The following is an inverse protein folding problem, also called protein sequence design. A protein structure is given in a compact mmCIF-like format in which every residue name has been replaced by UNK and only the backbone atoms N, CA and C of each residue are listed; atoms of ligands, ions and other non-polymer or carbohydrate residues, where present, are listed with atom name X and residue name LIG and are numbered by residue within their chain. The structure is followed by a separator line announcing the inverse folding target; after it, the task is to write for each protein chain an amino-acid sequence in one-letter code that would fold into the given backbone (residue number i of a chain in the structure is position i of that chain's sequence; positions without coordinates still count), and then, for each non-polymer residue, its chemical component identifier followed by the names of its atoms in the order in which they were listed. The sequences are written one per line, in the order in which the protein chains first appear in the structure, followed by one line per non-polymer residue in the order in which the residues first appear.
data_IF_328272726959
#
_entry.id   IF_328272726959
#
_cell.length_a   1.000
_cell.length_b   1.000
_cell.length_c   1.000
_cell.angle_alpha   90.00
_cell.angle_beta   90.00
_cell.angle_gamma   90.00
#
_symmetry.space_group_name_H-M   'P 1'
#
loop_
_entity.id
_entity.type
_entity.pdbx_description
1 polymer ?
#
# COMPACT_ATOMS: atom_id res chain seq x y z
N UNK A 1 -53.23 0.52 -6.48
CA UNK A 1 -52.51 -0.71 -7.36
C UNK A 1 -50.76 0.03 -7.75
N UNK A 2 -50.06 -0.71 -6.57
CA UNK A 2 -48.99 -0.49 -6.56
C UNK A 2 -48.18 -0.75 -8.09
N UNK A 3 -47.94 0.05 -8.61
CA UNK A 3 -46.21 -0.26 -9.82
C UNK A 3 -45.16 0.61 -8.70
N UNK A 4 -44.21 -0.35 -8.95
CA UNK A 4 -43.11 -0.92 -8.51
C UNK A 4 -41.89 0.21 -9.22
N UNK A 5 -41.22 1.64 -8.75
CA UNK A 5 -39.83 2.28 -9.62
C UNK A 5 -39.08 1.44 -9.31
N UNK A 6 -37.40 0.87 -10.29
CA UNK A 6 -36.75 0.02 -9.97
C UNK A 6 -35.61 1.04 -9.68
N UNK A 7 -34.95 0.52 -8.53
CA UNK A 7 -33.74 0.94 -8.42
C UNK A 7 -32.97 0.47 -9.16
N UNK A 8 -32.20 1.16 -10.42
CA UNK A 8 -31.31 1.16 -10.78
C UNK A 8 -29.59 1.27 -10.30
N UNK A 9 -29.42 0.59 -9.75
CA UNK A 9 -27.84 0.92 -9.10
C UNK A 9 -27.36 0.96 -10.39
N UNK A 10 -26.94 1.92 -10.83
CA UNK A 10 -25.60 2.53 -11.52
C UNK A 10 -24.39 1.70 -11.20
N UNK A 11 -23.62 1.09 -12.32
CA UNK A 11 -21.79 0.70 -12.23
C UNK A 11 -21.08 1.32 -11.74
N UNK A 12 -20.06 1.99 -11.08
CA UNK A 12 -19.34 2.63 -10.31
C UNK A 12 -18.27 1.49 -10.73
N UNK A 13 -17.35 2.11 -11.93
CA UNK A 13 -16.57 0.93 -12.04
C UNK A 13 -15.04 0.78 -11.33
N UNK A 14 -14.78 0.14 -11.00
CA UNK A 14 -13.02 -0.32 -10.95
C UNK A 14 -12.60 -0.31 -11.87
N UNK A 15 -12.24 1.31 -12.76
CA UNK A 15 -11.07 1.07 -13.54
C UNK A 15 -9.94 1.06 -13.28
N UNK A 16 -9.35 -0.37 -13.45
CA UNK A 16 -8.26 -0.49 -13.74
C UNK A 16 -7.98 -0.64 -15.31
N UNK A 17 -9.71 0.13 -16.09
CA UNK A 17 -9.04 0.22 -17.54
C UNK A 17 -8.80 1.56 -18.25
N UNK A 18 -8.72 2.32 -16.95
CA UNK A 18 -8.21 3.79 -16.95
C UNK A 18 -7.22 4.40 -17.69
N UNK A 19 -6.58 3.90 -18.86
CA UNK A 19 -5.35 4.40 -19.44
C UNK A 19 -5.60 4.94 -20.81
N UNK A 20 -6.41 5.65 -21.15
CA UNK A 20 -7.06 6.32 -22.34
C UNK A 20 -7.97 7.41 -22.52
N UNK A 21 -7.54 7.43 -21.83
CA UNK A 21 -8.99 9.13 -21.97
C UNK A 21 -8.33 10.19 -20.71
N UNK A 22 -8.69 11.69 -21.50
CA UNK A 22 -8.16 13.02 -20.99
C UNK A 22 -8.54 13.68 -19.80
N UNK A 23 -8.10 15.01 -19.71
CA UNK A 23 -8.23 16.15 -19.01
C UNK A 23 -9.56 16.39 -18.82
N UNK A 24 -9.73 16.98 -17.65
CA UNK A 24 -10.25 18.08 -16.74
C UNK A 24 -11.94 18.09 -16.30
N UNK A 25 -11.99 18.49 -14.99
CA UNK A 25 -12.97 19.57 -14.97
C UNK A 25 -12.75 19.40 -13.24
N UNK A 26 -12.90 20.34 -12.31
CA UNK A 26 -13.62 20.60 -11.08
C UNK A 26 -14.51 21.85 -11.55
N UNK A 27 -15.50 22.22 -10.34
CA UNK A 27 -15.71 22.28 -9.41
C UNK A 27 -17.15 22.16 -8.75
N UNK A 28 -16.93 22.09 -7.02
CA UNK A 28 -17.82 22.68 -6.35
C UNK A 28 -18.95 21.23 -5.99
N UNK A 29 -19.56 21.20 -4.39
CA UNK A 29 -19.84 22.39 -3.17
C UNK A 29 -20.53 22.10 -2.48
N UNK A 30 -21.03 22.23 -1.19
CA UNK A 30 -21.58 22.12 -0.09
C UNK A 30 -22.08 20.71 0.59
N UNK A 31 -21.70 21.05 1.92
CA UNK A 31 -22.36 20.16 2.84
C UNK A 31 -23.40 20.69 3.58
N UNK A 32 -24.69 20.81 4.01
CA UNK A 32 -24.42 20.26 5.56
C UNK A 32 -25.20 19.32 6.71
N UNK A 33 -24.50 19.31 7.56
CA UNK A 33 -25.29 18.99 8.81
C UNK A 33 -26.40 17.72 9.42
N UNK A 34 -25.60 16.98 10.67
CA UNK A 34 -25.68 16.82 11.70
C UNK A 34 -26.92 16.07 12.25
N UNK A 35 -27.15 15.19 13.36
CA UNK A 35 -27.47 15.39 14.71
C UNK A 35 -26.50 14.07 15.52
N UNK A 36 -26.26 14.02 16.68
CA UNK A 36 -27.07 13.37 17.88
C UNK A 36 -26.68 12.05 18.17
N UNK A 37 -25.88 11.21 18.56
CA UNK A 37 -25.34 11.37 19.77
C UNK A 37 -26.14 10.28 21.08
N UNK A 38 -25.37 8.84 21.55
CA UNK A 38 -25.89 8.04 22.43
C UNK A 38 -24.99 7.60 22.79
N UNK A 39 -23.98 7.55 23.70
CA UNK A 39 -23.70 6.54 24.63
C UNK A 39 -22.87 4.79 24.99
N UNK A 40 -22.00 4.78 25.35
CA UNK A 40 -21.98 3.28 25.94
C UNK A 40 -20.63 3.66 27.21
N UNK A 41 -20.00 3.17 27.63
CA UNK A 41 -20.31 2.07 28.43
C UNK A 41 -19.18 1.05 28.28
N UNK A 42 -18.54 1.28 29.79
CA UNK A 42 -17.01 1.21 29.37
C UNK A 42 -17.16 -0.76 30.31
N UNK A 43 -16.40 -1.23 29.70
CA UNK A 43 -16.06 -2.58 30.10
C UNK A 43 -14.48 -3.39 29.56
N UNK A 44 -13.50 -3.01 30.25
CA UNK A 44 -12.27 -3.53 30.55
C UNK A 44 -12.98 -5.08 30.52
N UNK A 45 -11.49 -5.96 29.71
CA UNK A 45 -11.24 -6.95 29.95
C UNK A 45 -10.49 -8.14 29.05
N UNK A 46 -9.16 -7.92 29.63
CA UNK A 46 -8.09 -8.97 29.48
C UNK A 46 -7.93 -9.42 28.14
N UNK A 47 -6.87 -9.44 27.53
CA UNK A 47 -6.52 -10.16 26.49
C UNK A 47 -5.76 -11.65 26.90
N UNK A 48 -6.25 -12.81 26.35
CA UNK A 48 -5.43 -14.06 26.25
C UNK A 48 -4.86 -14.23 24.74
N UNK A 49 -3.70 -15.46 24.89
CA UNK A 49 -3.04 -15.38 23.57
C UNK A 49 -3.85 -16.43 22.21
N UNK A 50 -4.02 -15.80 21.20
CA UNK A 50 -4.34 -16.59 20.21
C UNK A 50 -3.08 -17.95 19.59
N UNK A 51 -3.39 -18.48 19.73
CA UNK A 51 -2.45 -19.94 18.44
C UNK A 51 -3.49 -19.63 17.36
N UNK A 52 -2.51 -19.38 16.23
CA UNK A 52 -3.65 -19.65 14.97
C UNK A 52 -3.91 -21.28 14.44
N UNK A 53 -5.15 -21.06 14.38
CA UNK A 53 -5.32 -22.46 13.73
C UNK A 53 -5.61 -21.84 12.27
N UNK A 54 -4.72 -22.98 11.69
CA UNK A 54 -4.46 -23.55 10.49
C UNK A 54 -6.04 -23.91 9.32
N UNK A 55 -7.06 -23.13 9.61
CA UNK A 55 -8.01 -23.70 8.53
C UNK A 55 -7.71 -22.78 7.28
N UNK A 56 -7.79 -23.59 6.18
CA UNK A 56 -7.88 -23.85 4.84
C UNK A 56 -8.48 -22.18 4.25
N UNK A 57 -7.67 -20.81 4.60
CA UNK A 57 -8.47 -20.33 3.67
C UNK A 57 -8.99 -20.18 2.35
N UNK A 58 -9.90 -19.76 2.01
CA UNK A 58 -10.91 -19.45 0.64
C UNK A 58 -11.28 -18.49 0.67
N UNK A 59 -10.90 -17.40 -0.26
CA UNK A 59 -11.15 -16.38 -0.86
C UNK A 59 -12.42 -16.30 -1.16
N UNK A 60 -12.99 -15.54 0.05
CA UNK A 60 -14.96 -15.10 -0.11
C UNK A 60 -15.15 -14.79 -1.97
N UNK A 61 -14.56 -14.40 -2.87
CA UNK A 61 -14.97 -14.02 -4.04
C UNK A 61 -14.49 -15.18 -5.06
N UNK A 62 -13.56 -16.39 -4.71
CA UNK A 62 -13.60 -17.72 -5.49
C UNK A 62 -14.91 -18.70 -5.11
N UNK A 63 -15.37 -18.85 -3.59
CA UNK A 63 -16.59 -19.55 -3.43
C UNK A 63 -17.96 -18.78 -4.36
N UNK A 64 -18.05 -17.78 -4.28
CA UNK A 64 -19.20 -17.30 -4.82
C UNK A 64 -19.39 -17.24 -6.34
N UNK A 65 -18.29 -16.14 -6.70
CA UNK A 65 -18.04 -15.71 -8.11
C UNK A 65 -18.20 -17.55 -9.48
N UNK A 66 -17.59 -18.74 -8.94
CA UNK A 66 -17.07 -19.52 -9.72
C UNK A 66 -18.27 -20.97 -9.05
N UNK A 67 -18.68 -21.63 -10.14
CA UNK A 67 -19.52 -23.12 -9.88
C UNK A 67 -18.27 -24.18 -10.09
N UNK A 68 -17.22 -23.64 -10.68
CA UNK A 68 -16.12 -24.34 -10.63
C UNK A 68 -14.55 -23.51 -10.63
N UNK A 69 -13.49 -23.50 -9.68
CA UNK A 69 -13.01 -22.93 -9.26
C UNK A 69 -11.88 -22.75 -10.74
N UNK A 70 -11.26 -21.52 -11.48
CA UNK A 70 -10.49 -21.47 -12.67
C UNK A 70 -9.33 -22.36 -12.30
N UNK A 71 -8.65 -22.87 -13.70
CA UNK A 71 -7.46 -23.36 -13.24
C UNK A 71 -6.67 -22.03 -13.21
N UNK A 72 -5.38 -22.53 -12.39
CA UNK A 72 -4.07 -21.35 -12.02
C UNK A 72 -3.76 -20.50 -12.92
N UNK A 73 -3.58 -21.44 -14.06
CA UNK A 73 -2.89 -20.57 -15.64
C UNK A 73 -3.94 -19.14 -16.16
N UNK A 74 -5.32 -19.86 -15.81
CA UNK A 74 -6.20 -19.10 -16.85
C UNK A 74 -6.42 -17.61 -15.90
N UNK A 75 -6.67 -17.59 -14.38
CA UNK A 75 -6.27 -17.31 -13.62
C UNK A 75 -5.77 -16.10 -13.45
N UNK A 76 -3.79 -16.53 -13.74
CA UNK A 76 -2.76 -16.37 -13.60
C UNK A 76 -2.96 -15.30 -15.40
N UNK A 77 -3.33 -15.83 -15.96
CA UNK A 77 -3.56 -15.08 -16.89
C UNK A 77 -4.47 -13.10 -17.50
N UNK A 78 -5.49 -14.18 -16.50
CA UNK A 78 -6.41 -13.33 -16.85
C UNK A 78 -5.85 -11.98 -15.97
N UNK A 79 -5.31 -12.09 -14.93
CA UNK A 79 -4.53 -11.45 -13.76
C UNK A 79 -3.68 -10.47 -14.32
N UNK A 80 -2.64 -11.27 -15.32
CA UNK A 80 -1.52 -10.31 -16.47
C UNK A 80 -2.11 -9.34 -17.04
N UNK A 81 -3.54 -9.23 -17.22
CA UNK A 81 -4.18 -8.32 -17.96
C UNK A 81 -4.04 -6.99 -17.47
N UNK A 82 -4.23 -6.79 -16.18
CA UNK A 82 -4.47 -5.32 -14.89
C UNK A 82 -2.73 -4.99 -14.84
N UNK A 83 -1.77 -5.72 -15.61
CA UNK A 83 -0.51 -4.95 -15.26
C UNK A 83 -0.13 -3.88 -16.19
N UNK A 84 0.66 -3.04 -14.91
CA UNK A 84 0.70 -1.52 -15.30
C UNK A 84 1.52 -1.61 -16.27
N UNK A 85 1.63 -0.74 -17.10
CA UNK A 85 2.31 -0.53 -18.24
C UNK A 85 4.02 0.37 -18.34
N UNK A 86 4.85 -0.30 -18.91
CA UNK A 86 5.98 0.88 -18.48
C UNK A 86 6.10 2.30 -18.13
N UNK A 87 5.50 2.71 -18.97
CA UNK A 87 5.34 4.38 -18.77
C UNK A 87 4.41 4.26 -17.40
N UNK A 88 2.82 3.66 -17.06
CA UNK A 88 2.61 3.79 -15.76
C UNK A 88 3.23 3.87 -14.71
N UNK A 89 4.05 2.77 -14.71
CA UNK A 89 5.52 2.65 -14.03
C UNK A 89 5.96 3.87 -13.67
N UNK A 90 6.79 3.93 -14.36
CA UNK A 90 7.36 5.28 -14.59
C UNK A 90 6.58 6.63 -13.94
N UNK A 91 5.53 6.78 -14.33
CA UNK A 91 5.54 8.45 -13.93
C UNK A 91 4.22 7.82 -12.34
N UNK A 92 4.05 6.48 -11.77
CA UNK A 92 3.57 6.49 -10.39
C UNK A 92 4.61 6.58 -9.76
N UNK A 93 6.18 6.49 -10.50
CA UNK A 93 7.49 6.48 -9.56
C UNK A 93 7.81 5.14 -8.78
N UNK A 94 7.07 3.90 -9.79
CA UNK A 94 8.22 2.65 -9.50
C UNK A 94 9.58 2.68 -9.57
N UNK A 95 10.31 2.10 -8.62
CA UNK A 95 11.55 2.15 -9.21
C UNK A 95 12.00 1.32 -10.31
N UNK A 96 13.08 1.60 -11.49
CA UNK A 96 13.32 1.24 -12.81
C UNK A 96 14.44 1.11 -12.62
N UNK A 97 14.85 -0.26 -13.32
CA UNK A 97 16.48 -0.45 -13.80
C UNK A 97 17.08 0.44 -14.72
N UNK A 98 18.45 1.04 -14.44
CA UNK A 98 19.07 1.44 -15.20
C UNK A 98 20.55 0.52 -16.28
N UNK A 99 20.43 0.61 -17.00
CA UNK A 99 21.22 -0.67 -18.06
C UNK A 99 22.56 -0.80 -17.51
N UNK A 100 23.21 0.37 -17.75
CA UNK A 100 24.94 0.56 -17.31
C UNK A 100 25.00 0.46 -15.81
N UNK A 101 24.39 0.74 -14.66
CA UNK A 101 24.64 0.91 -13.75
C UNK A 101 23.77 -0.17 -12.84
N UNK A 102 24.23 -0.98 -12.79
CA UNK A 102 23.58 -2.42 -11.79
C UNK A 102 23.42 -1.58 -10.17
N UNK A 103 22.51 -2.34 -9.48
CA UNK A 103 22.30 -1.95 -8.28
C UNK A 103 21.68 -0.93 -8.07
N UNK A 104 21.44 0.04 -9.59
CA UNK A 104 20.64 1.12 -9.07
C UNK A 104 18.93 1.36 -9.57
N UNK A 105 18.79 2.59 -9.02
CA UNK A 105 17.03 2.59 -9.68
C UNK A 105 17.04 4.30 -10.00
N UNK A 106 15.90 4.25 -10.53
CA UNK A 106 15.67 5.54 -11.01
C UNK A 106 13.74 5.51 -10.88
N UNK A 107 13.54 6.21 -11.22
CA UNK A 107 11.83 6.78 -10.78
C UNK A 107 11.76 7.74 -11.33
N UNK A 108 10.27 8.40 -11.50
CA UNK A 108 9.64 9.79 -11.82
C UNK A 108 9.82 10.75 -10.19
N UNK A 109 10.50 11.73 -9.79
CA UNK A 109 10.40 12.70 -9.25
C UNK A 109 9.85 13.77 -9.72
N UNK A 110 8.95 14.42 -8.83
CA UNK A 110 7.71 15.49 -9.65
C UNK A 110 8.84 16.64 -9.81
N UNK A 111 9.37 17.75 -10.11
CA UNK A 111 10.53 19.24 -10.71
C UNK A 111 10.21 19.34 -9.29
N UNK A 112 11.19 20.06 -8.49
CA UNK A 112 11.42 20.63 -7.06
C UNK A 112 11.93 19.90 -5.98
N UNK A 113 12.07 18.81 -6.24
CA UNK A 113 12.66 18.05 -5.23
C UNK A 113 13.76 17.88 -4.97
N UNK A 114 14.05 18.76 -4.03
CA UNK A 114 15.38 19.27 -3.38
C UNK A 114 16.17 18.08 -2.29
N UNK A 115 16.49 16.61 -3.26
CA UNK A 115 17.17 15.74 -2.41
C UNK A 115 18.68 15.69 -1.79
N UNK A 116 18.93 17.62 -2.01
CA UNK A 116 20.21 17.88 -1.77
C UNK A 116 20.84 18.66 -0.82
N UNK A 117 19.40 18.88 0.27
CA UNK A 117 19.63 20.20 1.11
C UNK A 117 19.21 19.14 2.17
N UNK A 118 19.96 19.67 3.33
CA UNK A 118 20.13 19.25 5.00
C UNK A 118 19.19 20.03 5.05
N UNK A 119 18.35 20.62 4.46
CA UNK A 119 17.17 21.28 5.37
C UNK A 119 15.76 20.51 4.30
N UNK A 120 15.10 20.09 5.23
CA UNK A 120 14.13 18.93 5.20
C UNK A 120 12.60 19.63 5.80
N UNK A 121 11.61 19.39 5.41
CA UNK A 121 10.39 19.68 5.45
C UNK A 121 9.43 18.44 6.28
N UNK A 122 8.60 18.46 7.48
CA UNK A 122 8.35 17.63 7.73
C UNK A 122 7.09 17.18 7.39
N UNK A 123 6.84 16.03 7.25
CA UNK A 123 5.43 15.72 6.42
C UNK A 123 3.92 15.61 7.13
N UNK A 124 4.20 15.69 8.57
CA UNK A 124 3.57 15.70 9.56
C UNK A 124 3.06 17.15 9.78
N UNK A 125 3.82 18.14 10.07
CA UNK A 125 3.10 19.58 10.43
C UNK A 125 3.52 20.44 9.79
N UNK A 126 4.63 19.77 8.32
CA UNK A 126 5.33 21.21 7.46
C UNK A 126 6.28 21.98 8.30
N UNK A 127 6.75 21.74 9.91
CA UNK A 127 7.71 22.69 10.09
C UNK A 127 9.15 22.45 9.46
N UNK A 128 10.21 23.09 9.27
CA UNK A 128 11.81 23.01 8.66
C UNK A 128 12.43 22.19 10.16
N UNK A 129 12.84 21.28 9.31
CA UNK A 129 14.35 21.02 10.05
C UNK A 129 15.37 20.55 9.26
N UNK A 130 16.24 20.17 10.36
CA UNK A 130 17.93 19.60 9.10
C UNK A 130 18.56 18.45 9.84
N UNK A 131 19.14 17.82 8.90
CA UNK A 131 19.44 16.84 8.95
C UNK A 131 20.87 16.74 8.38
N UNK A 132 22.11 16.78 8.60
CA UNK A 132 23.06 17.22 8.16
C UNK A 132 24.06 15.62 7.79
N UNK A 133 24.69 15.58 6.84
CA UNK A 133 24.91 14.32 5.92
C UNK A 133 26.19 13.58 7.23
N UNK A 134 26.46 14.10 7.92
CA UNK A 134 26.93 13.05 9.41
C UNK A 134 25.75 12.66 10.78
N UNK A 135 24.73 12.19 10.13
CA UNK A 135 23.31 12.06 10.58
C UNK A 135 22.95 12.69 11.86
N UNK A 136 23.56 13.73 11.59
CA UNK A 136 23.09 15.02 12.95
C UNK A 136 21.77 15.54 12.93
N UNK A 137 20.77 15.30 13.77
CA UNK A 137 19.28 15.60 13.47
C UNK A 137 19.23 16.99 14.72
N UNK A 138 18.96 18.44 14.05
CA UNK A 138 18.56 19.36 14.22
C UNK A 138 17.14 20.01 14.36
N UNK A 139 16.69 20.80 15.01
CA UNK A 139 15.10 21.40 15.15
C UNK A 139 14.75 22.54 16.10
N UNK A 140 14.31 23.13 16.21
CA UNK A 140 13.70 24.12 16.98
C UNK A 140 12.68 23.94 18.22
N UNK A 141 11.93 23.23 17.71
CA UNK A 141 10.97 22.46 18.62
C UNK A 141 10.65 21.13 18.14
N UNK A 142 9.75 20.26 19.07
CA UNK A 142 9.38 19.26 18.85
C UNK A 142 8.36 19.03 17.72
N UNK A 143 7.60 18.48 17.02
CA UNK A 143 6.89 17.79 16.35
C UNK A 143 5.21 17.77 16.91
N UNK A 144 4.31 18.76 16.28
CA UNK A 144 2.83 18.51 16.69
C UNK A 144 2.27 18.65 15.36
N UNK A 145 1.75 17.34 15.55
CA UNK A 145 0.84 16.95 14.19
C UNK A 145 -0.61 16.60 14.62
N UNK A 146 -1.22 16.59 13.50
CA UNK A 146 -2.57 15.61 13.58
C UNK A 146 -2.43 14.71 12.96
N UNK A 147 -3.00 12.79 13.14
CA UNK A 147 -2.64 11.76 12.64
C UNK A 147 -4.09 11.56 11.63
N UNK A 148 -5.58 12.29 12.03
CA UNK A 148 -6.39 11.87 11.07
C UNK A 148 -6.20 13.42 9.97
N UNK A 149 -7.53 12.85 9.68
CA UNK A 149 -7.10 13.48 7.71
C UNK A 149 -8.72 14.81 8.36
N UNK A 150 -9.06 15.49 7.12
CA UNK A 150 -9.39 16.70 7.19
C UNK A 150 -10.50 16.07 7.09
N UNK A 151 -11.70 16.48 7.56
CA UNK A 151 -13.02 16.21 6.41
C UNK A 151 -14.02 17.12 7.87
N UNK A 152 -14.66 17.88 6.74
CA UNK A 152 -15.93 19.07 7.49
C UNK A 152 -15.34 20.19 8.05
N UNK A 153 -14.02 20.57 8.16
CA UNK A 153 -13.41 21.64 8.63
C UNK A 153 -12.81 21.18 10.26
N UNK A 154 -13.12 20.07 10.42
CA UNK A 154 -11.80 19.75 11.81
C UNK A 154 -11.33 18.30 11.03
N UNK A 155 -10.20 18.31 12.22
CA UNK A 155 -9.82 16.45 11.84
C UNK A 155 -10.54 15.81 12.67
N UNK A 156 -9.97 14.13 11.96
CA UNK A 156 -11.02 13.44 12.15
C UNK A 156 -10.20 12.83 13.73
N UNK A 157 -8.82 13.21 14.00
CA UNK A 157 -8.53 12.58 15.26
C UNK A 157 -9.05 12.98 16.34
N UNK A 158 -8.82 14.36 16.49
CA UNK A 158 -9.72 15.36 18.06
C UNK A 158 -11.05 15.78 17.53
N UNK A 159 -11.49 16.18 16.41
CA UNK A 159 -11.89 17.29 16.32
C UNK A 159 -11.71 18.55 16.13
N UNK A 160 -10.56 18.52 16.71
CA UNK A 160 -10.26 20.16 16.69
C UNK A 160 -10.45 21.08 15.17
N UNK A 161 -10.33 22.47 15.40
CA UNK A 161 -10.56 22.77 14.38
C UNK A 161 -9.56 23.10 13.56
N UNK A 162 -9.10 23.78 12.29
CA UNK A 162 -8.41 23.92 11.58
C UNK A 162 -7.06 24.51 11.99
N UNK A 163 -7.34 25.88 12.95
CA UNK A 163 -6.01 26.57 13.82
C UNK A 163 -5.39 25.95 14.70
N UNK A 164 -6.32 24.59 14.90
CA UNK A 164 -5.62 24.21 16.71
C UNK A 164 -4.25 23.18 16.27
N UNK A 165 -3.08 23.36 16.75
CA UNK A 165 -1.58 23.63 16.84
C UNK A 165 -1.60 21.45 17.34
N UNK A 166 -1.31 20.65 16.47
CA UNK A 166 -1.25 19.17 16.40
C UNK A 166 -1.72 18.67 17.41
N UNK A 167 -2.85 17.74 17.57
CA UNK A 167 -3.17 16.69 18.38
C UNK A 167 -2.29 15.66 19.19
N UNK A 168 -1.53 15.52 18.38
CA UNK A 168 -0.36 14.23 19.26
C UNK A 168 1.32 15.22 18.62
N UNK A 169 2.33 14.17 19.46
CA UNK A 169 3.05 15.12 19.33
C UNK A 169 4.34 14.30 19.48
N UNK A 170 5.54 14.48 18.73
CA UNK A 170 6.89 13.92 18.69
C UNK A 170 7.94 14.76 19.25
N UNK A 171 8.98 14.12 19.47
CA UNK A 171 10.18 14.56 19.33
C UNK A 171 11.07 15.20 18.58
N UNK A 172 10.94 14.11 17.06
CA UNK A 172 11.56 14.38 15.86
C UNK A 172 10.29 14.85 15.48
N UNK A 173 10.98 15.72 13.89
CA UNK A 173 10.19 15.77 12.41
C UNK A 173 10.59 14.54 11.30
N UNK A 174 9.78 14.05 10.87
CA UNK A 174 9.93 13.04 9.55
C UNK A 174 9.48 13.66 8.41
N UNK A 175 10.36 12.82 7.45
CA UNK A 175 10.15 12.96 6.27
C UNK A 175 10.71 11.81 5.48
N UNK A 176 10.10 11.52 3.91
CA UNK A 176 10.31 10.38 3.41
C UNK A 176 11.68 10.24 2.43
N UNK A 177 12.20 11.37 2.17
CA UNK A 177 13.50 11.92 1.39
C UNK A 177 14.92 11.25 2.38
N UNK A 178 14.73 11.82 3.64
CA UNK A 178 15.69 11.80 4.55
C UNK A 178 16.81 12.05 4.47
N UNK A 179 18.02 11.63 4.81
CA UNK A 179 19.52 12.31 4.11
C UNK A 179 19.85 12.38 2.71
N UNK A 180 20.29 14.30 3.04
CA UNK A 180 20.61 14.78 1.67
C UNK A 180 21.87 13.49 0.76
N UNK A 181 21.12 13.72 -0.33
CA UNK A 181 21.62 12.92 -1.47
C UNK A 181 22.97 13.60 -2.20
N UNK A 182 23.76 12.95 -3.12
CA UNK A 182 24.58 14.07 -4.08
C UNK A 182 24.33 13.80 -5.19
N UNK A 183 23.94 15.33 -6.02
CA UNK A 183 23.86 15.66 -7.26
C UNK A 183 24.05 14.60 -8.42
N UNK A 184 22.96 13.78 -8.95
CA UNK A 184 23.20 12.62 -10.52
C UNK A 184 23.39 11.64 -9.48
N UNK A 185 23.28 11.77 -7.94
CA UNK A 185 23.72 10.22 -7.58
C UNK A 185 22.66 9.02 -7.35
N UNK A 186 22.06 8.18 -8.20
CA UNK A 186 21.27 7.21 -8.17
C UNK A 186 20.89 6.78 -7.25
N UNK A 187 20.03 6.43 -6.56
CA UNK A 187 19.96 5.69 -5.44
C UNK A 187 20.53 4.03 -5.46
N UNK A 188 20.68 2.96 -4.35
CA UNK A 188 22.21 2.48 -4.47
C UNK A 188 21.32 1.13 -3.65
N UNK A 189 21.86 -0.10 -4.07
CA UNK A 189 21.48 -1.36 -3.28
C UNK A 189 20.34 -1.83 -3.32
N UNK A 190 19.53 -1.42 -5.17
CA UNK A 190 18.27 -2.26 -5.42
C UNK A 190 18.80 -3.46 -6.45
N UNK A 191 17.97 -4.80 -6.14
CA UNK A 191 17.91 -5.89 -6.76
C UNK A 191 16.67 -6.13 -7.91
N UNK A 192 17.26 -6.56 -8.66
CA UNK A 192 15.83 -6.99 -9.71
C UNK A 192 15.58 -8.56 -9.98
N UNK A 193 14.24 -8.71 -10.34
CA UNK A 193 13.83 -10.38 -10.55
C UNK A 193 14.42 -10.43 -11.86
N UNK A 194 14.73 -11.63 -12.45
CA UNK A 194 15.32 -12.70 -13.56
C UNK A 194 14.35 -13.46 -13.98
N UNK A 195 14.09 -13.94 -14.56
CA UNK A 195 13.66 -15.16 -15.43
C UNK A 195 14.78 -15.76 -14.99
N UNK A 196 13.63 -17.00 -13.90
CA UNK A 196 14.58 -18.09 -13.53
C UNK A 196 14.09 -19.66 -14.11
N UNK A 197 14.66 -20.00 -14.90
CA UNK A 197 14.42 -21.77 -15.21
C UNK A 197 13.56 -22.97 -13.92
N UNK A 198 12.27 -23.22 -14.61
CA UNK A 198 12.40 -23.95 -13.15
C UNK A 198 11.14 -23.05 -11.92
N UNK A 199 11.03 -21.88 -11.96
CA UNK A 199 10.18 -20.89 -11.22
C UNK A 199 8.98 -20.33 -12.24
N UNK A 200 8.05 -21.41 -12.28
CA UNK A 200 6.78 -21.06 -13.04
C UNK A 200 6.08 -19.58 -12.55
N UNK A 201 5.50 -18.80 -13.68
CA UNK A 201 4.76 -17.70 -13.30
C UNK A 201 3.79 -18.27 -12.01
N UNK A 202 3.68 -17.08 -10.82
CA UNK A 202 3.11 -17.22 -9.64
C UNK A 202 1.84 -15.88 -9.63
N UNK A 203 1.26 -15.86 -8.61
CA UNK A 203 0.68 -14.31 -7.94
C UNK A 203 0.58 -14.21 -6.61
N UNK A 204 1.40 -13.20 -6.41
CA UNK A 204 1.76 -12.83 -4.63
C UNK A 204 1.38 -11.51 -4.54
N UNK A 205 0.48 -11.05 -2.67
CA UNK A 205 0.47 -9.95 -2.63
C UNK A 205 1.27 -9.51 -1.97
N UNK A 206 1.83 -8.20 -2.04
CA UNK A 206 2.85 -7.37 -1.18
C UNK A 206 2.76 -6.75 -0.14
N UNK A 207 2.97 -6.83 0.99
CA UNK A 207 2.46 -5.26 1.57
C UNK A 207 3.59 -4.78 2.65
N UNK A 208 4.27 -4.25 2.89
CA UNK A 208 5.15 -3.75 3.66
C UNK A 208 4.76 -2.11 5.08
N UNK A 209 4.96 -2.80 6.10
CA UNK A 209 5.02 -1.61 7.03
C UNK A 209 6.53 -1.10 7.65
N UNK A 210 6.55 0.13 7.57
CA UNK A 210 7.66 0.97 7.24
C UNK A 210 8.04 2.27 8.59
N UNK A 211 9.04 2.56 8.65
CA UNK A 211 9.12 3.63 9.63
C UNK A 211 9.75 4.57 9.07
N UNK A 212 9.84 5.58 10.08
CA UNK A 212 10.74 6.74 9.61
C UNK A 212 11.99 6.99 10.20
N UNK A 213 13.37 6.95 9.51
CA UNK A 213 14.81 7.19 10.13
C UNK A 213 15.49 8.34 9.24
N UNK A 214 16.59 8.57 9.97
CA UNK A 214 17.44 9.55 9.31
C UNK A 214 17.87 10.16 8.09
N UNK A 215 17.45 8.64 7.46
CA UNK A 215 17.77 8.15 6.23
C UNK A 215 16.12 7.98 5.10
N UNK A 216 15.52 8.12 5.75
CA UNK A 216 13.93 8.25 5.20
C UNK A 216 13.38 7.19 5.51
N UNK A 217 12.08 6.71 4.85
CA UNK A 217 11.41 5.23 4.91
C UNK A 217 12.52 4.06 4.61
N UNK A 218 12.18 3.57 5.57
CA UNK A 218 13.14 2.12 5.58
C UNK A 218 11.73 1.37 5.88
N UNK A 219 12.22 -0.18 5.40
CA UNK A 219 11.09 -0.88 5.83
C UNK A 219 11.29 -1.49 7.35
N UNK A 220 10.14 -2.10 8.02
CA UNK A 220 9.80 -2.50 9.08
C UNK A 220 9.40 -3.78 9.62
N UNK A 221 8.72 -4.53 8.42
CA UNK A 221 7.89 -5.13 8.23
C UNK A 221 7.69 -5.21 7.07
N UNK A 222 7.34 -6.48 6.44
CA UNK A 222 6.98 -7.23 4.89
C UNK A 222 6.38 -8.29 5.23
N UNK A 223 5.10 -8.69 4.41
CA UNK A 223 4.23 -9.80 4.32
C UNK A 223 4.07 -9.71 3.02
N UNK A 224 4.18 -11.25 2.69
CA UNK A 224 4.27 -11.70 1.06
C UNK A 224 3.09 -12.73 1.39
N UNK A 225 1.95 -12.45 0.38
CA UNK A 225 0.57 -13.68 0.66
C UNK A 225 0.14 -14.01 -0.35
N UNK A 226 0.05 -15.69 -0.97
CA UNK A 226 -0.07 -16.32 -2.02
C UNK A 226 -1.42 -16.17 -2.53
N UNK A 227 -1.66 -16.45 -4.01
CA UNK A 227 -3.12 -15.81 -4.15
C UNK A 227 -4.24 -16.59 -3.63
N UNK A 228 -3.91 -17.87 -3.11
CA UNK A 228 -5.15 -18.77 -2.39
C UNK A 228 -4.98 -18.09 -1.19
N UNK A 229 -4.28 -16.76 -0.55
CA UNK A 229 -4.66 -15.65 0.76
C UNK A 229 -3.32 -16.39 1.76
N UNK A 230 -3.01 -17.43 1.87
CA UNK A 230 -1.82 -18.18 2.42
C UNK A 230 -0.55 -17.46 2.34
N UNK A 231 -0.15 -16.57 3.76
CA UNK A 231 1.25 -15.89 3.97
C UNK A 231 2.12 -16.84 3.89
N UNK A 232 3.06 -16.56 2.84
CA UNK A 232 3.56 -17.33 2.60
C UNK A 232 5.31 -16.66 3.12
N UNK A 233 5.59 -15.30 3.44
CA UNK A 233 6.85 -14.97 4.39
C UNK A 233 6.30 -14.05 4.67
N UNK A 234 6.66 -13.36 6.34
CA UNK A 234 6.23 -12.94 7.16
C UNK A 234 7.54 -12.39 7.79
N UNK A 235 8.42 -11.57 7.88
CA UNK A 235 9.13 -10.88 8.76
C UNK A 235 9.33 -9.49 9.24
N UNK A 236 10.02 -9.28 10.62
CA UNK A 236 10.55 -7.88 11.09
C UNK A 236 12.01 -7.82 10.47
N UNK A 237 12.01 -6.38 9.89
CA UNK A 237 12.95 -5.86 9.05
C UNK A 237 13.56 -4.92 10.20
N UNK A 238 15.28 -5.19 10.25
CA UNK A 238 16.15 -4.45 11.08
C UNK A 238 16.55 -2.74 10.12
N UNK A 239 15.63 -1.86 10.38
CA UNK A 239 16.57 -0.20 9.78
C UNK A 239 17.93 -0.58 9.96
N UNK A 240 18.28 0.15 8.82
CA UNK A 240 19.82 0.20 8.67
C UNK A 240 20.37 1.71 9.32
N UNK A 241 19.62 2.35 9.77
CA UNK A 241 19.54 3.69 10.55
C UNK A 241 18.75 3.84 11.64
N UNK A 242 19.49 4.58 12.68
CA UNK A 242 18.37 5.06 13.87
C UNK A 242 16.95 5.52 13.34
N UNK A 243 16.20 4.86 14.19
CA UNK A 243 14.15 5.51 13.99
C UNK A 243 14.02 6.35 14.59
N UNK A 244 13.48 7.66 13.89
CA UNK A 244 12.70 8.71 14.58
C UNK A 244 11.48 8.44 14.95
N UNK A 245 10.63 7.98 14.15
CA UNK A 245 9.73 7.46 14.34
C UNK A 245 9.03 6.02 13.48
N UNK A 246 8.31 5.22 14.88
CA UNK A 246 7.89 4.02 14.54
C UNK A 246 6.68 3.96 13.04
N UNK A 247 6.13 5.15 13.05
CA UNK A 247 5.17 4.89 12.82
C UNK A 247 3.90 4.47 13.01
N UNK A 248 3.70 3.71 14.13
CA UNK A 248 3.23 2.84 14.42
C UNK A 248 1.69 2.68 14.79
N UNK A 249 0.94 3.86 15.07
CA UNK A 249 -0.37 4.29 14.56
C UNK A 249 -0.97 3.70 12.79
N UNK A 250 -0.18 3.92 12.42
CA UNK A 250 -0.26 3.60 11.16
C UNK A 250 0.51 2.10 10.40
N UNK A 251 1.65 1.89 11.03
CA UNK A 251 2.09 0.28 10.66
C UNK A 251 2.78 -0.57 11.51
N UNK A 252 1.54 -0.18 12.87
CA UNK A 252 1.59 -1.50 14.36
C UNK A 252 2.75 -1.95 14.46
N UNK A 253 3.79 -1.36 14.11
CA UNK A 253 5.04 -1.50 14.26
C UNK A 253 5.61 -0.64 16.03
N UNK A 254 6.36 -1.53 16.97
CA UNK A 254 6.53 -0.78 17.85
C UNK A 254 8.26 -1.26 18.43
N UNK A 255 8.94 0.05 19.09
CA UNK A 255 10.23 -0.26 19.26
C UNK A 255 10.35 -1.68 19.62
N UNK A 256 9.75 -2.61 20.37
CA UNK A 256 9.69 -3.63 21.04
C UNK A 256 10.27 -4.79 20.17
N UNK A 257 9.19 -4.64 18.95
CA UNK A 257 8.87 -5.44 18.16
C UNK A 257 10.16 -5.45 17.18
N UNK A 258 10.95 -4.50 17.07
CA UNK A 258 12.30 -4.34 16.59
C UNK A 258 13.48 -4.48 17.51
N UNK A 259 13.31 -4.56 18.64
CA UNK A 259 14.45 -4.51 19.52
C UNK A 259 15.95 -5.58 19.50
N UNK A 260 15.01 -6.69 19.06
CA UNK A 260 16.05 -7.96 19.26
C UNK A 260 15.98 -8.43 17.34
N UNK A 261 15.37 -7.59 16.24
CA UNK A 261 15.50 -8.36 15.23
C UNK A 261 16.81 -8.23 14.31
N UNK A 262 17.27 -9.21 13.68
CA UNK A 262 18.27 -9.20 13.24
C UNK A 262 18.88 -9.58 11.62
N UNK A 263 17.11 -9.53 11.85
CA UNK A 263 17.33 -10.31 9.87
C UNK A 263 17.50 -8.64 9.13
N UNK A 264 18.15 -8.77 7.57
CA UNK A 264 18.87 -7.27 7.31
C UNK A 264 17.36 -6.94 6.13
N UNK A 265 17.55 -6.00 5.64
CA UNK A 265 17.01 -5.94 4.14
C UNK A 265 18.00 -6.46 3.28
N UNK A 266 18.67 -6.46 3.16
CA UNK A 266 19.28 -7.84 2.23
C UNK A 266 19.27 -9.08 2.35
N UNK A 267 18.69 -9.86 3.70
CA UNK A 267 17.99 -11.30 3.51
C UNK A 267 16.82 -11.32 3.23
N UNK A 268 16.02 -10.40 3.45
CA UNK A 268 14.84 -9.90 2.94
C UNK A 268 14.87 -10.50 1.33
N UNK A 269 15.90 -9.57 0.56
CA UNK A 269 15.71 -9.23 -0.45
C UNK A 269 16.10 -10.80 -1.49
N UNK A 270 17.27 -11.32 -0.79
CA UNK A 270 17.49 -13.10 -0.93
C UNK A 270 16.22 -14.21 -0.68
N UNK A 271 15.48 -13.77 -0.11
CA UNK A 271 14.43 -14.80 0.05
C UNK A 271 13.22 -14.09 -0.87
N UNK A 272 13.05 -12.93 -1.30
CA UNK A 272 12.19 -12.52 -2.51
C UNK A 272 13.06 -12.87 -3.76
N UNK A 273 13.97 -12.62 -3.85
CA UNK A 273 14.32 -12.81 -4.65
C UNK A 273 14.30 -14.68 -5.61
N UNK A 274 13.88 -15.50 -4.40
CA UNK A 274 14.00 -16.95 -4.53
C UNK A 274 12.43 -17.60 -4.70
N UNK A 275 11.24 -16.38 -4.19
CA UNK A 275 9.81 -16.40 -4.46
C UNK A 275 9.79 -16.00 -5.78
N UNK A 276 10.49 -14.89 -6.17
CA UNK A 276 9.66 -14.27 -7.57
C UNK A 276 10.88 -13.93 -8.87
N UNK A 277 10.33 -14.82 -9.58
CA UNK A 277 10.65 -14.39 -11.26
C UNK A 277 10.17 -13.20 -11.86
N UNK A 278 11.33 -12.79 -12.84
CA UNK A 278 10.54 -11.79 -13.74
C UNK A 278 9.16 -11.87 -14.36
N UNK A 279 8.71 -13.14 -14.27
CA UNK A 279 6.71 -13.22 -14.45
C UNK A 279 6.36 -13.77 -13.73
N UNK A 280 6.86 -14.07 -12.15
CA UNK A 280 5.39 -13.60 -11.33
C UNK A 280 4.84 -12.60 -10.86
N UNK A 281 3.73 -12.07 -11.34
CA UNK A 281 2.66 -11.40 -10.88
C UNK A 281 2.94 -10.70 -8.95
N UNK A 282 3.20 -9.61 -9.15
CA UNK A 282 2.90 -8.90 -7.92
C UNK A 282 1.98 -7.98 -7.94
N UNK A 283 0.96 -8.40 -6.89
CA UNK A 283 -0.33 -7.27 -6.13
C UNK A 283 0.11 -6.76 -5.07
N UNK A 284 -0.13 -5.51 -5.14
CA UNK A 284 -0.22 -4.44 -4.28
C UNK A 284 -1.74 -3.50 -3.84
N UNK A 285 -1.20 -2.45 -2.98
CA UNK A 285 -2.14 -1.16 -3.22
C UNK A 285 -0.85 -0.04 -2.58
N UNK A 286 -0.33 0.92 -4.23
CA UNK A 286 0.56 2.01 -4.03
C UNK A 286 1.86 1.45 -3.70
N UNK A 287 1.79 -0.11 -4.31
CA UNK A 287 3.33 -0.72 -4.34
C UNK A 287 4.84 -0.27 -4.53
N UNK A 288 4.40 1.02 -5.51
CA UNK A 288 5.61 1.70 -5.51
C UNK A 288 6.62 2.22 -4.49
N UNK A 289 5.48 2.10 -3.01
CA UNK A 289 6.59 2.76 -1.78
C UNK A 289 7.33 1.37 -0.89
N UNK A 290 6.62 0.21 -1.01
CA UNK A 290 6.81 -0.96 -0.75
C UNK A 290 8.41 -1.64 -1.77
N UNK A 291 8.18 -1.24 -3.06
CA UNK A 291 9.36 -1.21 -4.09
C UNK A 291 10.69 -0.83 -3.43
N UNK A 292 10.15 1.08 -3.36
CA UNK A 292 11.29 1.77 -3.05
C UNK A 292 12.04 1.26 -1.79
N UNK A 293 11.22 0.91 -1.01
CA UNK A 293 11.58 0.90 0.65
C UNK A 293 12.46 -0.79 0.67
N UNK A 294 12.06 -1.95 -0.16
CA UNK A 294 12.42 -3.19 -0.62
C UNK A 294 14.06 -3.24 -1.25
N UNK A 295 13.94 -1.57 -1.68
CA UNK A 295 14.70 -1.84 -2.96
C UNK A 295 14.61 -2.77 -4.04
N UNK A 296 13.79 -3.16 -4.69
CA UNK A 296 13.18 -4.45 -5.51
C UNK A 296 12.33 -3.83 -6.65
N UNK A 297 13.11 -4.18 -8.16
CA UNK A 297 12.67 -3.31 -9.09
C UNK A 297 12.37 -5.00 -9.91
N UNK A 298 10.86 -4.82 -9.76
CA UNK A 298 9.92 -5.56 -10.56
C UNK A 298 8.99 -5.37 -11.18
N UNK A 299 9.02 -5.77 -12.38
CA UNK A 299 8.41 -4.99 -13.65
C UNK A 299 6.94 -5.98 -14.03
N UNK A 300 6.35 -6.59 -13.52
CA UNK A 300 5.10 -7.25 -13.59
C UNK A 300 4.43 -7.31 -12.54
N UNK A 301 3.66 -5.86 -12.29
CA UNK A 301 3.25 -5.16 -10.73
C UNK A 301 1.56 -5.23 -11.83
N UNK A 302 0.69 -5.59 -10.69
CA UNK A 302 -0.95 -5.21 -10.50
C UNK A 302 -1.19 -4.35 -9.59
N UNK A 303 -1.72 -3.29 -9.45
CA UNK A 303 -1.63 -1.90 -8.35
C UNK A 303 -3.48 -1.76 -8.02
N UNK A 304 -3.82 -1.95 -7.04
CA UNK A 304 -5.51 -1.90 -6.94
C UNK A 304 -5.73 -0.43 -6.36
N UNK A 305 -4.54 0.25 -6.30
CA UNK A 305 -4.94 2.17 -5.51
C UNK A 305 -5.81 2.38 -6.76
N UNK A 306 -5.60 1.83 -8.08
CA UNK A 306 -6.21 2.48 -9.40
C UNK A 306 -5.49 3.83 -10.01
N UNK A 307 -5.31 3.47 -11.03
CA UNK A 307 -5.10 5.16 -11.68
C UNK A 307 -6.21 5.60 -12.55
N UNK A 308 -6.42 7.19 -12.84
CA UNK A 308 -5.19 7.91 -12.14
C UNK A 308 -5.64 8.69 -10.87
N UNK A 309 -7.08 7.67 -10.43
CA UNK A 309 -7.39 8.33 -9.25
C UNK A 309 -7.18 6.90 -8.07
N UNK A 310 -6.41 7.41 -7.00
CA UNK A 310 -5.98 6.07 -6.32
C UNK A 310 -7.66 7.05 -4.88
N UNK A 311 -7.88 5.55 -4.61
CA UNK A 311 -9.04 5.16 -3.46
C UNK A 311 -7.83 4.75 -2.15
N UNK A 312 -8.33 4.51 -1.18
CA UNK A 312 -7.71 4.04 -0.50
C UNK A 312 -7.99 2.02 -0.31
N UNK A 313 -7.61 1.98 0.32
CA UNK A 313 -7.88 0.08 0.40
C UNK A 313 -8.84 0.08 0.84
N UNK A 314 -9.35 0.69 2.11
CA UNK A 314 -10.25 0.40 2.78
C UNK A 314 -11.60 0.97 2.70
N UNK A 315 -11.31 2.04 1.75
CA UNK A 315 -12.90 2.45 0.83
C UNK A 315 -12.84 1.08 -0.73
N UNK A 316 -11.65 0.66 -0.78
CA UNK A 316 -12.09 -0.41 -2.30
C UNK A 316 -12.61 -1.41 -1.76
N UNK A 317 -12.22 -1.94 -0.72
CA UNK A 317 -12.34 -3.33 0.27
C UNK A 317 -13.71 -3.23 0.89
N UNK A 318 -14.50 -2.02 1.02
CA UNK A 318 -15.98 -2.01 1.69
C UNK A 318 -16.52 -2.00 0.70
N UNK A 319 -16.03 -1.30 -0.68
CA UNK A 319 -17.36 -1.21 -1.84
C UNK A 319 -17.49 -2.30 -2.26
N UNK A 320 -16.52 -2.93 -2.52
CA UNK A 320 -16.34 -4.61 -3.55
C UNK A 320 -16.19 -5.85 -2.72
N UNK A 321 -15.64 -5.67 -1.63
CA UNK A 321 -16.02 -6.93 -0.77
C UNK A 321 -16.61 -6.67 0.51
N UNK A 322 -17.62 -5.73 0.65
CA UNK A 322 -18.38 -5.75 1.97
C UNK A 322 -17.75 -5.43 3.17
N UNK A 323 -16.53 -5.41 3.34
CA UNK A 323 -15.92 -5.96 4.51
C UNK A 323 -14.97 -4.50 5.04
N UNK A 324 -14.79 -4.39 6.32
CA UNK A 324 -14.24 -3.17 6.86
C UNK A 324 -12.80 -3.84 7.36
N UNK A 325 -11.06 -3.36 6.39
CA UNK A 325 -10.39 -3.84 7.17
C UNK A 325 -8.94 -2.56 7.48
N UNK A 326 -8.71 -3.09 8.65
CA UNK A 326 -7.72 -1.41 9.17
C UNK A 326 -8.49 -0.97 10.34
N UNK A 327 -9.77 -1.59 10.89
CA UNK A 327 -10.50 -1.21 11.45
C UNK A 327 -9.96 -1.01 12.87
N UNK A 328 -8.92 -1.48 13.51
CA UNK A 328 -8.17 -1.69 14.72
C UNK A 328 -7.15 -0.52 15.27
N UNK A 329 -7.28 0.02 16.74
CA UNK A 329 -6.06 0.88 17.08
C UNK A 329 -4.40 0.55 17.02
N UNK A 330 -4.59 -0.61 16.54
CA UNK A 330 -3.15 -0.93 16.70
C UNK A 330 -2.36 -0.66 15.15
N UNK A 331 -2.49 0.00 14.31
CA UNK A 331 -2.17 0.09 13.52
C UNK A 331 -2.44 -0.56 12.45
N UNK A 332 -1.95 -0.88 10.88
CA UNK A 332 -2.10 -1.99 9.82
C UNK A 332 -1.23 -2.90 10.22
N UNK A 333 -1.92 -4.23 9.50
CA UNK A 333 -1.64 -5.69 9.42
C UNK A 333 -0.77 -5.81 7.69
N UNK A 334 0.08 -5.73 7.81
CA UNK A 334 0.61 -6.17 6.32
C UNK A 334 0.34 -6.94 5.14
N UNK A 335 0.16 -8.34 6.40
CA UNK A 335 -0.71 -9.52 5.90
C UNK A 335 -2.19 -9.25 5.83
N UNK A 336 -2.69 -8.57 6.76
CA UNK A 336 -4.59 -8.06 6.18
C UNK A 336 -4.68 -7.35 4.89
N UNK A 337 -3.82 -6.54 4.84
CA UNK A 337 -3.59 -5.48 3.39
C UNK A 337 -3.23 -5.97 2.44
N UNK A 338 -2.37 -7.39 2.04
CA UNK A 338 -1.66 -7.88 1.20
C UNK A 338 -3.04 -8.84 1.07
N UNK A 339 -3.71 -9.44 1.75
CA UNK A 339 -4.62 -10.58 1.16
C UNK A 339 -5.57 -9.57 0.96
N UNK A 340 -6.45 -8.71 1.23
CA UNK A 340 -7.48 -7.59 0.72
C UNK A 340 -7.14 -6.85 -0.71
N UNK A 341 -5.74 -6.63 -0.90
CA UNK A 341 -5.12 -6.57 -2.28
C UNK A 341 -5.89 -7.73 -3.24
N UNK A 342 -5.08 -9.06 -3.21
CA UNK A 342 -5.46 -10.56 -3.56
C UNK A 342 -6.94 -10.80 -3.48
N UNK A 343 -7.52 -10.66 -2.45
CA UNK A 343 -9.09 -10.11 -2.71
C UNK A 343 -9.82 -9.75 -3.57
N UNK A 344 -8.95 -8.27 -4.21
CA UNK A 344 -9.82 -7.46 -5.13
C UNK A 344 -9.41 -7.57 -6.51
N UNK A 345 -8.60 -8.17 -6.59
CA UNK A 345 -8.32 -8.69 -8.36
C UNK A 345 -8.74 -9.99 -8.41
N UNK A 346 -8.70 -11.17 -7.41
CA UNK A 346 -9.35 -11.92 -7.41
C UNK A 346 -11.15 -11.45 -8.03
N UNK A 347 -11.63 -10.71 -6.89
CA UNK A 347 -12.54 -9.90 -7.16
C UNK A 347 -12.68 -9.67 -8.97
N UNK A 348 -12.24 -8.87 -8.97
CA UNK A 348 -12.26 -8.16 -9.98
C UNK A 348 -11.64 -8.98 -11.73
N UNK A 349 -10.87 -9.93 -11.41
CA UNK A 349 -10.70 -11.07 -12.88
C UNK A 349 -12.20 -12.23 -12.58
N UNK A 350 -12.53 -12.31 -11.43
CA UNK A 350 -13.98 -13.38 -11.59
C UNK A 350 -14.88 -12.38 -12.19
N UNK A 351 -15.45 -10.97 -12.29
CA UNK A 351 -16.17 -10.34 -12.31
C UNK A 351 -16.30 -10.28 -14.20
N UNK A 352 -15.28 -10.04 -14.67
CA UNK A 352 -14.64 -9.87 -15.55
C UNK A 352 -15.01 -11.32 -16.66
N UNK A 353 -13.99 -12.54 -16.16
CA UNK A 353 -14.79 -13.96 -16.53
C UNK A 353 -16.13 -14.04 -16.58
N UNK A 354 -16.62 -13.62 -15.80
CA UNK A 354 -18.58 -13.93 -15.66
C UNK A 354 -19.40 -12.77 -16.97
N UNK A 355 -18.76 -11.97 -17.38
CA UNK A 355 -19.31 -10.63 -18.14
C UNK A 355 -19.30 -11.54 -19.41
N UNK A 356 -18.01 -11.95 -19.72
CA UNK A 356 -17.60 -12.79 -20.86
C UNK A 356 -17.92 -13.73 -21.03
N UNK A 357 -18.88 -14.51 -20.49
CA UNK A 357 -19.63 -15.66 -20.70
C UNK A 357 -20.91 -15.39 -20.49
N UNK A 358 -21.58 -14.23 -20.24
CA UNK A 358 -22.74 -14.25 -20.52
C UNK A 358 -22.51 -13.33 -22.46
N UNK A 359 -21.82 -12.98 -22.34
CA UNK A 359 -22.02 -12.58 -23.67
C UNK A 359 -21.66 -13.22 -25.17
N UNK A 360 -20.97 -14.42 -24.37
CA UNK A 360 -20.44 -15.73 -25.22
C UNK A 360 -22.33 -16.60 -25.85
N UNK A 361 -22.63 -16.24 -24.47
CA UNK A 361 -23.82 -17.47 -24.37
C UNK A 361 -25.08 -16.14 -25.72
N UNK A 362 -24.94 -15.17 -25.20
CA UNK A 362 -26.20 -14.36 -25.95
C UNK A 362 -25.91 -14.51 -27.72
N UNK A 363 -24.50 -14.30 -27.66
CA UNK A 363 -24.13 -14.72 -29.70
C UNK A 363 -24.13 -16.15 -29.57
N UNK A 364 -24.57 -17.15 -29.11
CA UNK A 364 -24.59 -18.26 -29.45
C UNK A 364 -26.17 -19.20 -29.67
N UNK A 365 -27.04 -18.04 -29.00
CA UNK A 365 -27.94 -18.30 -28.95
C UNK A 365 -28.70 -16.79 -30.69
#
# INVERSE_FOLDING_TARGET
MRTSEEDSVAPLDLELEGNAQRLATSPGGASPQHATAATEGDRQKALSPITASATPWCPIPLKSAYRTSPCPDELYQQILNYRLTPSDMYHCGYPRHVPDKPGRAVWWKSDGDEAYSSRKTCCRCSATFFITPGGEYYAQNGCRFHTGRRWGGVFSCCQAALEHAGCESSDYHICAEGLPRKRNTLPRGFVRTRSQPGITGGVFAVDCEMCFTIRGLEVAKVCVVSWDGATVFETYVRPTSPVLDYNTSFSGVTAEHLSNVQTTLKDVQKVLLRLFSASTVLVGHGLENDLRVLKLIHDTVVDTAGLPYRRSLRSLVNSYLHRDVQAGPQGHDCAEDARACMELVLWKAASHLNQLGRVRREAAE
#
